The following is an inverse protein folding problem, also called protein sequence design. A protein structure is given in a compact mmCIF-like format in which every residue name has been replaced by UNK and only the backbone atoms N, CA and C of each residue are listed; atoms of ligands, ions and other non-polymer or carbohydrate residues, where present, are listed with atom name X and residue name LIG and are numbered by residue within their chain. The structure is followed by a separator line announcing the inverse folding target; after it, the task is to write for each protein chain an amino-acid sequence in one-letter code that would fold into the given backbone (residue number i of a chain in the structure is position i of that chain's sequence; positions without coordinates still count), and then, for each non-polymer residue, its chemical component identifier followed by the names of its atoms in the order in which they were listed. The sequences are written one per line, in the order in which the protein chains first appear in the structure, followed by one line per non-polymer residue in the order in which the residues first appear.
data_IF_258573333089
#
_entry.id   IF_258573333089
#
_cell.length_a   1.000
_cell.length_b   1.000
_cell.length_c   1.000
_cell.angle_alpha   90.00
_cell.angle_beta   90.00
_cell.angle_gamma   90.00
#
_symmetry.space_group_name_H-M   'P 1'
#
loop_
_entity.id
_entity.type
_entity.pdbx_description
1 polymer ?
#
# COMPACT_ATOMS: atom_id res chain seq x y z
N UNK A 1 13.53 10.93 -8.19
CA UNK A 1 13.14 9.77 -7.78
C UNK A 1 13.37 9.80 -6.03
N UNK A 2 12.07 9.55 -5.68
CA UNK A 2 11.93 9.22 -3.98
C UNK A 2 12.66 8.23 -3.56
N UNK A 3 13.45 8.92 -2.39
CA UNK A 3 14.09 7.88 -1.60
C UNK A 3 13.30 6.78 -1.12
N UNK A 4 13.46 5.17 -0.93
CA UNK A 4 12.70 4.60 0.12
C UNK A 4 11.87 4.83 1.15
N UNK A 5 12.68 5.82 2.31
CA UNK A 5 12.40 5.71 3.02
C UNK A 5 11.49 7.08 3.12
N UNK A 6 11.37 7.73 2.11
CA UNK A 6 10.42 9.51 1.76
C UNK A 6 9.31 8.42 1.10
N UNK A 7 9.54 7.27 0.60
CA UNK A 7 7.89 6.77 -0.41
C UNK A 7 7.12 6.13 0.66
N UNK A 8 8.28 4.64 1.44
CA UNK A 8 7.84 4.81 3.12
C UNK A 8 6.45 5.18 3.65
N UNK A 9 6.98 6.36 4.17
CA UNK A 9 6.35 7.40 4.83
C UNK A 9 5.07 8.18 4.15
N UNK A 10 5.50 8.53 2.62
CA UNK A 10 4.27 8.73 1.96
C UNK A 10 3.44 7.42 1.92
N UNK A 11 3.74 6.36 1.69
CA UNK A 11 2.38 5.13 1.64
C UNK A 11 1.63 5.13 2.98
N UNK A 12 2.74 5.40 4.00
CA UNK A 12 2.02 5.17 5.17
C UNK A 12 0.83 5.87 5.60
N UNK A 13 1.38 7.33 5.06
CA UNK A 13 0.45 9.11 5.31
C UNK A 13 -0.88 8.64 4.15
N UNK A 14 -0.61 7.89 3.35
CA UNK A 14 -1.40 7.79 2.18
C UNK A 14 -2.70 7.23 2.75
N UNK A 15 -2.86 5.73 3.26
CA UNK A 15 -3.15 4.79 3.71
C UNK A 15 -4.01 5.52 5.40
N UNK A 16 -3.48 6.79 5.78
CA UNK A 16 -4.04 7.76 6.69
C UNK A 16 -3.65 6.76 8.04
N UNK A 17 -2.95 5.88 8.16
CA UNK A 17 -2.95 4.96 9.64
C UNK A 17 -2.26 5.41 10.64
N UNK A 18 -1.91 6.66 10.17
CA UNK A 18 -1.10 7.91 11.39
C UNK A 18 -1.96 8.38 11.81
N UNK A 19 -3.27 8.42 11.38
CA UNK A 19 -4.84 9.71 12.31
C UNK A 19 -5.79 8.78 12.65
N UNK A 20 -6.28 7.34 11.65
CA UNK A 20 -6.89 6.49 12.11
C UNK A 20 -6.90 4.90 12.00
N UNK A 21 -7.57 4.19 12.86
CA UNK A 21 -7.50 2.73 12.58
C UNK A 21 -7.87 1.96 11.59
N UNK A 22 -8.64 2.63 10.83
CA UNK A 22 -8.91 2.57 9.23
C UNK A 22 -8.47 2.97 7.92
N UNK A 23 -7.67 1.55 7.09
CA UNK A 23 -7.06 2.00 6.39
C UNK A 23 -8.19 3.03 4.98
N UNK A 24 -7.17 3.83 4.37
CA UNK A 24 -8.43 4.43 3.33
C UNK A 24 -7.28 5.40 2.70
N UNK A 25 -7.89 6.05 1.31
CA UNK A 25 -7.06 6.67 0.25
C UNK A 25 -7.13 8.06 0.77
N UNK A 26 -5.50 8.42 0.90
CA UNK A 26 -5.55 9.73 1.42
C UNK A 26 -4.48 11.21 0.21
N UNK A 27 -4.45 10.72 -0.79
CA UNK A 27 -3.69 11.51 -1.91
C UNK A 27 -3.38 12.88 -1.82
N UNK A 28 -4.51 13.61 -0.49
CA UNK A 28 -4.14 15.16 -0.38
C UNK A 28 -3.06 15.45 0.55
N UNK A 29 -3.03 14.58 1.18
CA UNK A 29 -1.72 13.95 2.72
C UNK A 29 -0.89 14.23 1.92
N UNK A 30 -0.03 13.95 0.97
CA UNK A 30 1.16 14.09 0.32
C UNK A 30 0.91 15.12 -0.64
N UNK A 31 2.36 16.16 -0.30
CA UNK A 31 2.15 17.34 -0.48
C UNK A 31 3.22 17.34 -2.21
N UNK A 32 4.08 16.73 -2.23
CA UNK A 32 4.82 16.39 -2.99
C UNK A 32 4.37 15.55 -4.53
N UNK A 33 4.12 16.15 -5.67
CA UNK A 33 3.58 15.70 -6.84
C UNK A 33 4.60 14.36 -7.09
N UNK A 34 5.85 14.19 -7.20
CA UNK A 34 6.48 13.16 -7.96
C UNK A 34 6.36 12.15 -6.92
N UNK A 35 6.12 12.13 -5.41
CA UNK A 35 5.97 11.32 -4.28
C UNK A 35 4.35 10.82 -4.75
N UNK A 36 3.80 11.73 -4.80
CA UNK A 36 2.31 11.24 -5.25
C UNK A 36 1.84 10.24 -6.40
N UNK A 37 2.55 10.72 -6.99
CA UNK A 37 2.37 10.14 -8.44
C UNK A 37 3.32 8.17 -7.96
N UNK A 38 4.69 8.23 -6.87
CA UNK A 38 5.00 7.02 -7.17
C UNK A 38 4.27 6.19 -6.27
N UNK A 39 3.64 6.65 -5.15
CA UNK A 39 2.57 6.06 -4.11
C UNK A 39 1.58 5.82 -5.04
N UNK A 40 0.79 6.56 -6.00
CA UNK A 40 -0.69 5.90 -6.52
C UNK A 40 -0.22 5.36 -7.52
N UNK A 41 1.03 5.04 -7.86
CA UNK A 41 1.49 4.19 -8.98
C UNK A 41 1.90 2.55 -8.71
N UNK A 42 2.13 2.65 -6.92
CA UNK A 42 2.11 1.48 -6.40
C UNK A 42 0.49 1.09 -6.02
N UNK A 43 -0.29 1.85 -5.58
CA UNK A 43 -1.76 1.18 -5.16
C UNK A 43 -2.50 0.98 -6.60
N UNK A 44 -2.49 1.57 -7.56
CA UNK A 44 -2.86 1.49 -8.70
C UNK A 44 -2.45 -0.51 -8.78
N UNK A 45 -1.02 -0.39 -8.90
CA UNK A 45 -1.07 -1.93 -8.81
C UNK A 45 -1.43 -2.61 -8.54
N UNK A 46 -1.22 -2.21 -6.76
CA UNK A 46 -2.41 -3.31 -5.68
C UNK A 46 -3.70 -3.21 -6.11
N UNK A 47 -4.79 -2.25 -6.59
CA UNK A 47 -5.92 -2.07 -6.87
C UNK A 47 -5.86 -3.33 -8.07
N UNK A 48 -5.03 -3.55 -8.94
CA UNK A 48 -5.26 -4.24 -10.25
C UNK A 48 -4.98 -5.60 -9.64
N UNK A 49 -5.23 -6.45 -8.46
CA UNK A 49 -5.12 -7.36 -8.06
C UNK A 49 -6.46 -8.08 -7.21
N UNK A 50 -7.18 -8.73 -7.68
CA UNK A 50 -8.28 -9.20 -6.97
C UNK A 50 -8.01 -10.45 -6.21
N UNK A 51 -8.58 -10.69 -5.43
CA UNK A 51 -8.88 -12.09 -4.27
C UNK A 51 -9.45 -13.64 -5.63
N UNK A 52 -8.93 -14.25 -5.92
CA UNK A 52 -8.94 -15.53 -6.24
C UNK A 52 -9.87 -16.56 -5.59
N UNK A 53 -10.71 -17.96 -5.94
CA UNK A 53 -11.35 -18.59 -5.15
C UNK A 53 -10.39 -19.41 -3.73
N UNK A 54 -9.33 -19.19 -3.98
CA UNK A 54 -8.42 -19.81 -3.15
C UNK A 54 -7.68 -18.52 -1.80
N UNK A 55 -8.63 -17.39 -2.00
CA UNK A 55 -8.65 -16.75 -1.13
C UNK A 55 -9.53 -16.89 0.11
N UNK A 56 -9.14 -17.58 0.89
CA UNK A 56 -9.68 -18.13 2.40
C UNK A 56 -9.67 -17.11 3.50
N UNK A 57 -8.38 -16.85 3.36
CA UNK A 57 -8.10 -15.16 4.35
C UNK A 57 -7.61 -14.51 3.87
N UNK A 58 -8.25 -13.24 3.39
CA UNK A 58 -7.75 -12.06 2.80
C UNK A 58 -6.55 -11.39 3.48
N UNK A 59 -6.46 -11.83 4.71
CA UNK A 59 -5.32 -10.74 5.44
C UNK A 59 -3.88 -11.54 4.76
N UNK A 60 -3.91 -13.16 4.73
CA UNK A 60 -2.76 -14.01 4.36
C UNK A 60 -2.56 -14.03 2.88
N UNK A 61 -3.75 -13.54 2.39
CA UNK A 61 -3.88 -13.38 0.62
C UNK A 61 -3.31 -12.40 0.20
N UNK A 62 -3.51 -10.65 0.75
CA UNK A 62 -2.62 -9.94 0.68
C UNK A 62 -1.59 -9.35 1.34
N UNK A 63 -0.64 -10.11 2.35
CA UNK A 63 0.65 -10.75 2.95
C UNK A 63 1.35 -11.14 1.56
N UNK A 64 0.53 -12.03 1.22
CA UNK A 64 1.74 -12.67 -0.55
C UNK A 64 1.18 -11.61 -1.61
N UNK A 65 0.36 -11.01 -1.95
CA UNK A 65 0.04 -10.23 -3.38
C UNK A 65 1.25 -8.69 -2.80
N UNK A 66 1.09 -8.61 -1.45
CA UNK A 66 2.28 -7.29 -1.50
C UNK A 66 3.61 -7.81 -1.26
N UNK A 67 4.06 -8.95 -0.85
CA UNK A 67 5.42 -8.88 -0.83
C UNK A 67 5.92 -9.50 -2.68
N UNK A 68 4.91 -10.04 -3.42
CA UNK A 68 5.20 -9.95 -4.74
C UNK A 68 5.14 -8.32 -5.69
N UNK A 69 4.27 -7.77 -4.87
CA UNK A 69 4.47 -6.41 -5.65
C UNK A 69 5.63 -5.53 -4.89
N UNK A 70 6.32 -5.53 -3.62
CA UNK A 70 7.51 -5.45 -2.96
C UNK A 70 8.47 -6.07 -3.61
N UNK A 71 8.67 -7.27 -3.94
CA UNK A 71 9.75 -8.13 -4.89
C UNK A 71 10.81 -7.69 -5.65
N UNK A 72 9.63 -6.74 -7.06
CA UNK A 72 10.47 -6.51 -7.91
C UNK A 72 9.89 -4.48 -8.00
N UNK A 73 9.64 -4.03 -6.94
CA UNK A 73 9.26 -2.56 -6.50
C UNK A 73 10.15 -2.00 -5.51
N UNK A 74 9.96 -1.27 -5.01
CA UNK A 74 10.94 0.12 -4.19
C UNK A 74 11.24 -1.33 -2.77
N UNK A 75 12.08 -0.84 -2.16
CA UNK A 75 12.38 -1.53 -0.37
C UNK A 75 11.80 -0.78 0.18
N UNK A 76 10.24 -1.29 0.62
CA UNK A 76 9.95 -0.32 1.42
C UNK A 76 9.72 -0.97 2.83
N UNK A 77 9.69 -0.20 3.87
CA UNK A 77 9.53 -0.24 5.31
C UNK A 77 8.68 -1.37 5.46
N UNK A 78 8.72 -1.69 6.95
CA UNK A 78 8.01 -2.96 7.47
C UNK A 78 6.37 -2.38 7.92
N UNK A 79 6.37 -0.63 8.09
CA UNK A 79 5.29 0.07 8.14
C UNK A 79 4.55 0.30 7.35
N UNK A 80 5.27 0.62 6.29
CA UNK A 80 4.48 0.87 4.71
C UNK A 80 3.94 -0.73 4.38
N UNK A 81 4.85 -1.83 4.63
CA UNK A 81 4.13 -2.61 3.82
C UNK A 81 3.02 -2.92 4.50
N UNK A 82 2.65 -3.13 5.89
CA UNK A 82 1.58 -3.41 6.60
C UNK A 82 0.20 -2.49 6.53
N UNK A 83 0.80 -1.02 6.07
CA UNK A 83 -0.37 -0.22 5.41
C UNK A 83 -0.96 -0.71 4.33
N UNK A 84 0.02 -0.86 3.23
CA UNK A 84 -0.61 -1.59 2.42
C UNK A 84 -1.49 -3.11 2.00
N UNK A 85 -0.87 -3.84 3.21
CA UNK A 85 -1.47 -4.69 3.73
C UNK A 85 -3.00 -5.13 4.14
N UNK A 86 -3.14 -3.82 4.99
CA UNK A 86 -4.06 -3.18 5.57
C UNK A 86 -5.14 -3.02 4.70
N UNK A 87 -4.53 -1.73 3.61
CA UNK A 87 -5.50 -1.05 2.64
C UNK A 87 -6.26 -2.21 1.49
N UNK A 88 -5.59 -3.13 1.47
CA UNK A 88 -5.87 -4.61 0.18
C UNK A 88 -6.55 -5.29 1.01
N UNK A 89 -6.41 -5.89 2.66
CA UNK A 89 -7.87 -6.50 2.71
C UNK A 89 -8.79 -6.03 3.30
N UNK A 90 -8.18 -4.75 3.30
CA UNK A 90 -9.67 -3.94 3.73
C UNK A 90 -10.81 -4.04 2.22
N UNK A 91 -9.85 -3.35 1.32
CA UNK A 91 -10.80 -3.22 -0.03
C UNK A 91 -11.83 -4.50 -0.45
N UNK A 92 -11.11 -5.57 -0.07
CA UNK A 92 -12.09 -6.64 -0.31
C UNK A 92 -13.03 -7.30 1.28
N UNK A 93 -12.99 -6.99 2.33
CA UNK A 93 -13.91 -7.29 3.46
C UNK A 93 -15.19 -6.72 3.32
#
# INVERSE_FOLDING_TARGET
MTSDAVLSDAVFRYVGLDVSPLPGRHPERIQSSEERAEVEGIIARLDAVEPDETADDLFDWAEREVDRLLATGPDLNAQAREALVSLLSFTWR
#
